data_IF_687157207126
#
_entry.id   IF_687157207126
#
_cell.length_a   1.000
_cell.length_b   1.000
_cell.length_c   1.000
_cell.angle_alpha   90.00
_cell.angle_beta   90.00
_cell.angle_gamma   90.00
#
_symmetry.space_group_name_H-M   'P 1'
#
loop_
_entity.id
_entity.type
_entity.pdbx_description
1 polymer ?
#
# COMPACT_ATOMS: atom_id res chain seq x y z
N UNK A 1 -7.87 18.68 -8.20
CA UNK A 1 -7.14 17.17 -9.44
C UNK A 1 -7.46 16.14 -8.84
N UNK A 2 -7.65 15.28 -8.86
CA UNK A 2 -8.20 13.69 -8.29
C UNK A 2 -7.06 13.17 -8.64
N UNK A 3 -6.69 12.00 -7.75
CA UNK A 3 -5.40 11.23 -8.14
C UNK A 3 -5.49 10.64 -9.60
N UNK A 4 -6.73 10.25 -10.00
CA UNK A 4 -7.00 9.52 -11.64
C UNK A 4 -6.32 10.47 -12.66
N UNK A 5 -6.49 11.69 -12.02
CA UNK A 5 -6.00 12.64 -13.48
C UNK A 5 -4.33 12.61 -13.77
N UNK A 6 -3.65 11.83 -12.40
CA UNK A 6 -2.27 11.86 -12.87
C UNK A 6 -1.79 10.70 -14.02
N UNK A 7 -0.68 11.17 -14.39
CA UNK A 7 -0.11 9.80 -15.45
C UNK A 7 0.96 9.44 -14.47
N UNK A 8 0.63 8.74 -13.77
CA UNK A 8 1.76 7.57 -12.96
C UNK A 8 2.08 6.53 -13.87
N UNK A 9 3.30 6.46 -14.05
CA UNK A 9 4.28 5.36 -14.25
C UNK A 9 4.99 4.54 -13.42
N UNK A 10 5.06 4.94 -11.93
CA UNK A 10 5.94 3.84 -10.68
C UNK A 10 4.67 4.16 -9.42
N UNK A 11 4.98 3.26 -9.08
CA UNK A 11 4.01 2.45 -7.82
C UNK A 11 5.31 2.43 -7.12
N UNK A 12 5.92 2.86 -5.93
CA UNK A 12 6.91 2.38 -4.71
C UNK A 12 5.69 2.04 -3.50
N UNK A 13 5.88 0.85 -3.01
CA UNK A 13 4.51 0.77 -1.66
C UNK A 13 5.46 -0.36 -1.25
N UNK A 14 4.95 -0.71 0.02
CA UNK A 14 5.71 -1.42 0.89
C UNK A 14 5.31 -2.62 0.54
N UNK A 15 6.03 -3.65 0.67
CA UNK A 15 6.44 -5.17 0.65
C UNK A 15 5.54 -6.05 1.47
N UNK A 16 4.77 -5.71 2.07
CA UNK A 16 3.84 -6.56 3.00
C UNK A 16 2.40 -6.72 1.69
N UNK A 17 1.32 -7.60 2.26
CA UNK A 17 0.31 -7.83 1.75
C UNK A 17 -0.54 -6.27 1.38
N UNK A 18 -0.76 -5.08 2.18
CA UNK A 18 -1.23 -4.59 1.75
C UNK A 18 -1.01 -3.66 0.78
N UNK A 19 0.63 -3.34 1.14
CA UNK A 19 1.19 -2.67 0.22
C UNK A 19 0.72 -3.43 -1.23
N UNK A 20 1.27 -4.97 -1.59
CA UNK A 20 0.40 -5.42 -2.44
C UNK A 20 -0.27 -5.42 -3.40
N UNK A 21 -1.42 -5.15 -2.50
CA UNK A 21 -2.97 -5.21 -2.92
C UNK A 21 -3.06 -3.76 -3.09
N UNK A 22 -2.44 -2.76 -3.05
CA UNK A 22 -2.45 -1.35 -3.13
C UNK A 22 -1.86 -1.15 -5.12
N UNK A 23 -0.79 -1.67 -5.08
CA UNK A 23 -0.48 -1.81 -6.22
C UNK A 23 -0.86 -2.35 -7.55
N UNK A 24 -1.90 -3.90 -6.70
CA UNK A 24 -2.80 -4.59 -7.41
C UNK A 24 -3.68 -3.90 -8.25
N UNK A 25 -4.06 -2.47 -6.97
CA UNK A 25 -5.31 -1.79 -7.53
C UNK A 25 -4.99 -0.55 -8.71
N UNK A 26 -3.97 0.31 -8.10
CA UNK A 26 -3.57 1.52 -8.95
C UNK A 26 -2.96 0.87 -10.44
N UNK A 27 -2.50 -0.20 -10.38
CA UNK A 27 -2.24 -0.99 -12.00
C UNK A 27 -3.40 -1.00 -12.38
N UNK A 28 -4.56 -1.12 -12.05
CA UNK A 28 -5.83 -1.20 -12.87
C UNK A 28 -6.08 -0.29 -13.58
N UNK A 29 -5.98 0.87 -13.29
CA UNK A 29 -5.90 2.61 -13.81
C UNK A 29 -4.70 2.64 -14.62
N UNK A 30 -3.29 2.38 -13.88
CA UNK A 30 -1.96 2.71 -14.63
C UNK A 30 -1.37 1.28 -15.16
N UNK A 31 -1.99 0.76 -16.10
CA UNK A 31 -1.56 -0.62 -16.39
C UNK A 31 -0.10 -0.95 -16.66
N UNK A 32 0.43 0.12 -17.21
CA UNK A 32 2.09 -0.03 -17.27
C UNK A 32 2.91 0.41 -16.45
N UNK A 33 2.10 0.93 -14.93
CA UNK A 33 3.37 1.22 -14.11
C UNK A 33 4.15 0.19 -13.92
N UNK A 34 5.60 0.73 -13.60
CA UNK A 34 6.25 -0.12 -12.63
C UNK A 34 6.28 -0.22 -11.27
N UNK A 35 6.13 -1.30 -10.96
CA UNK A 35 5.93 -1.53 -8.98
C UNK A 35 7.36 -1.81 -8.33
N UNK A 36 7.56 -1.11 -7.77
CA UNK A 36 8.97 -1.64 -6.64
C UNK A 36 8.44 -1.01 -5.18
N UNK A 37 8.84 -2.49 -4.96
CA UNK A 37 8.45 -2.73 -3.28
C UNK A 37 9.81 -2.39 -1.96
N UNK A 38 9.29 -1.74 -1.20
CA UNK A 38 10.42 -1.12 -0.58
C UNK A 38 9.98 -1.02 1.22
N UNK A 39 10.42 -0.49 2.25
CA UNK A 39 10.23 -0.64 3.33
C UNK A 39 10.15 0.45 3.88
N UNK A 40 9.57 1.24 5.18
CA UNK A 40 9.71 2.74 5.40
C UNK A 40 10.74 3.10 5.95
N UNK A 41 11.99 1.94 6.35
CA UNK A 41 13.23 2.08 6.55
C UNK A 41 13.97 2.61 5.83
N UNK A 42 14.04 1.74 4.77
CA UNK A 42 14.77 2.11 3.45
C UNK A 42 14.11 3.43 2.52
N UNK A 43 13.06 3.88 2.72
CA UNK A 43 12.30 5.13 2.32
C UNK A 43 12.85 6.11 2.90
N UNK A 44 13.19 5.93 4.32
CA UNK A 44 13.36 7.32 5.42
C UNK A 44 15.41 7.71 5.14
N UNK A 45 15.81 6.22 5.06
CA UNK A 45 17.29 6.39 4.46
C UNK A 45 17.70 6.83 3.04
N UNK A 46 16.76 7.60 2.07
CA UNK A 46 16.64 7.56 1.21
C UNK A 46 17.46 6.73 -0.28
N UNK A 47 17.05 5.71 0.21
CA UNK A 47 17.70 4.18 -0.85
C UNK A 47 16.74 4.48 -2.10
N UNK A 48 15.26 5.03 -2.27
CA UNK A 48 14.95 5.25 -3.18
C UNK A 48 14.77 7.21 -4.07
N UNK A 49 15.19 8.10 -3.23
CA UNK A 49 15.90 9.48 -3.98
C UNK A 49 15.76 9.38 -5.25
N UNK A 50 16.51 8.77 -5.66
CA UNK A 50 16.79 8.75 -7.63
C UNK A 50 15.80 8.01 -7.95
N UNK A 51 15.45 7.35 -7.49
CA UNK A 51 14.06 6.75 -8.27
C UNK A 51 12.49 7.01 -8.04
N UNK A 52 12.02 8.49 -7.19
CA UNK A 52 11.09 8.70 -6.67
C UNK A 52 11.21 10.06 -7.26
N UNK A 53 10.00 10.20 -8.35
CA UNK A 53 9.68 11.89 -8.76
C UNK A 53 8.06 11.77 -9.18
N UNK A 54 7.98 13.15 -9.53
CA UNK A 54 6.15 13.65 -10.00
C UNK A 54 5.10 12.55 -10.40
N UNK A 55 5.60 11.10 -11.25
CA UNK A 55 5.44 10.50 -11.52
C UNK A 55 5.08 8.91 -11.50
N UNK A 56 5.81 9.43 -9.63
CA UNK A 56 5.76 8.11 -8.78
C UNK A 56 4.64 8.12 -7.80
N UNK A 57 3.74 7.52 -7.87
CA UNK A 57 3.01 6.92 -6.54
C UNK A 57 3.66 6.14 -5.16
N UNK A 58 3.71 6.62 -4.18
CA UNK A 58 4.09 6.51 -2.92
C UNK A 58 3.23 5.77 -1.78
N UNK A 59 2.63 4.52 -1.67
CA UNK A 59 1.63 3.46 -1.01
C UNK A 59 2.22 3.09 -0.23
N UNK A 60 1.72 3.35 1.62
CA UNK A 60 1.65 2.57 2.46
C UNK A 60 3.04 2.51 3.15
N UNK A 61 3.87 3.84 2.67
CA UNK A 61 5.14 4.28 3.23
C UNK A 61 5.11 5.72 3.19
N UNK A 62 5.93 6.47 4.39
CA UNK A 62 6.37 7.45 4.53
C UNK A 62 6.24 8.45 2.73
N UNK A 63 5.65 9.58 3.12
CA UNK A 63 5.49 10.00 2.04
C UNK A 63 7.03 10.64 1.59
N UNK A 64 7.89 10.57 0.10
CA UNK A 64 8.59 11.22 -0.39
C UNK A 64 8.59 12.49 -0.61
N UNK A 65 8.97 13.30 -0.91
CA UNK A 65 8.65 15.28 -1.11
C UNK A 65 8.61 15.14 -2.54
N UNK A 66 9.43 14.09 -3.49
CA UNK A 66 9.69 14.70 -5.12
C UNK A 66 8.32 13.77 -5.42
N UNK A 67 7.22 12.93 -4.68
CA UNK A 67 6.42 12.06 -5.48
C UNK A 67 5.70 12.80 -5.86
N UNK A 68 4.71 12.05 -7.50
CA UNK A 68 3.35 12.73 -7.44
C UNK A 68 1.70 12.40 -6.35
N UNK A 69 1.90 11.18 -5.97
CA UNK A 69 0.74 10.92 -5.20
C UNK A 69 1.54 10.05 -4.47
N UNK A 70 1.08 9.98 -2.67
CA UNK A 70 1.12 9.81 -1.79
C UNK A 70 -0.86 8.64 -1.03
N UNK A 71 -0.12 7.61 -1.18
CA UNK A 71 -0.99 7.23 -0.02
C UNK A 71 -0.99 6.44 0.97
N UNK A 72 -1.53 6.93 2.46
CA UNK A 72 -0.87 6.46 3.36
C UNK A 72 -2.25 6.23 4.55
N UNK A 73 -1.90 5.54 5.52
CA UNK A 73 -2.94 5.31 6.26
C UNK A 73 -2.48 5.32 7.79
N UNK A 74 -1.24 5.43 8.22
CA UNK A 74 -0.18 4.98 9.15
C UNK A 74 -0.09 6.33 10.18
N UNK A 75 -0.52 6.57 11.34
CA UNK A 75 -0.61 7.92 11.94
C UNK A 75 0.63 8.45 12.27
N UNK A 76 1.76 7.85 12.28
CA UNK A 76 3.29 8.10 11.94
C UNK A 76 3.90 9.16 11.07
N UNK A 77 2.59 8.96 9.30
CA UNK A 77 3.31 9.24 8.70
C UNK A 77 2.43 10.82 8.86
N UNK A 78 1.56 10.71 9.22
CA UNK A 78 0.39 11.85 8.98
C UNK A 78 1.05 13.22 8.52
N UNK A 79 0.08 13.85 7.28
CA UNK A 79 1.45 15.19 7.38
C UNK A 79 0.75 16.46 7.94
N UNK A 80 2.07 17.20 7.81
CA UNK A 80 2.51 17.90 9.25
C UNK A 80 2.20 19.35 8.68
N UNK A 81 1.58 19.03 6.79
CA UNK A 81 1.18 20.71 6.52
C UNK A 81 1.84 21.23 5.29
N UNK A 82 3.36 20.50 5.27
CA UNK A 82 4.20 20.97 4.32
C UNK A 82 3.67 20.93 2.58
N UNK A 83 3.94 22.48 2.40
CA UNK A 83 4.06 22.77 0.67
C UNK A 83 4.46 21.54 -0.08
N UNK A 84 3.98 19.81 -0.54
CA UNK A 84 4.32 19.70 -1.31
C UNK A 84 3.38 19.35 -2.80
N UNK A 85 3.87 19.47 -3.88
CA UNK A 85 3.03 19.51 -5.18
C UNK A 85 2.33 18.24 -4.94
N UNK A 86 2.57 17.20 -4.48
CA UNK A 86 1.87 16.04 -4.09
C UNK A 86 0.40 16.18 -4.25
N UNK A 87 -0.18 15.15 -4.52
CA UNK A 87 -1.39 14.90 -4.08
C UNK A 87 -1.43 13.68 -3.03
N UNK A 88 -1.35 14.35 -1.52
CA UNK A 88 -1.07 13.38 -0.18
C UNK A 88 -2.89 12.79 0.06
N UNK A 89 -3.04 11.59 -0.23
CA UNK A 89 -4.60 11.22 0.36
C UNK A 89 -4.21 10.20 1.77
N UNK A 90 -4.28 11.04 2.96
CA UNK A 90 -4.23 10.07 3.98
C UNK A 90 -4.88 9.97 4.65
N UNK A 91 -5.69 9.04 5.12
CA UNK A 91 -6.74 8.63 5.93
C UNK A 91 -6.87 7.43 7.41
N UNK A 92 -7.07 7.75 8.32
CA UNK A 92 -7.65 6.75 8.92
C UNK A 92 -8.71 5.71 8.58
N UNK A 93 -7.47 4.56 7.97
CA UNK A 93 -8.64 3.22 7.61
C UNK A 93 -7.82 2.46 7.98
N UNK A 94 -8.55 1.44 8.11
CA UNK A 94 -7.69 -0.04 8.07
C UNK A 94 -6.77 -0.69 7.50
N UNK A 95 -6.80 -0.23 6.16
CA UNK A 95 -5.40 -0.32 4.79
C UNK A 95 -5.37 0.84 4.45
N UNK A 96 -4.06 0.61 3.76
CA UNK A 96 -3.56 1.89 2.22
C UNK A 96 -4.83 0.78 1.13
N UNK A 97 -4.59 -0.39 1.06
CA UNK A 97 -5.36 -1.05 -0.38
C UNK A 97 -7.13 -0.82 -0.03
N UNK A 98 -7.58 0.12 1.19
CA UNK A 98 -8.64 0.03 0.80
C UNK A 98 -8.82 1.67 0.75
N UNK A 99 -8.01 2.61 1.07
CA UNK A 99 -7.77 3.73 0.58
C UNK A 99 -7.78 3.90 -1.07
N UNK A 100 -6.98 3.09 -1.68
CA UNK A 100 -6.89 2.84 -3.05
C UNK A 100 -7.99 2.49 -3.73
N UNK A 101 -8.70 1.42 -3.08
CA UNK A 101 -9.87 0.83 -3.35
C UNK A 101 -10.99 2.55 -3.60
N UNK A 102 -11.08 2.68 -2.75
CA UNK A 102 -12.20 3.77 -2.49
C UNK A 102 -12.00 5.14 -3.60
N UNK A 103 -10.65 5.38 -4.00
CA UNK A 103 -10.18 6.40 -5.19
C UNK A 103 -10.32 6.18 -6.37
N UNK A 104 -10.26 4.70 -6.18
CA UNK A 104 -10.46 3.81 -7.87
C UNK A 104 -11.99 3.37 -8.73
N UNK A 105 -12.56 2.77 -7.53
CA UNK A 105 -13.62 1.74 -8.02
C UNK A 105 -14.84 2.51 -8.74
N UNK A 106 -15.10 3.66 -8.89
CA UNK A 106 -15.66 4.31 -9.84
C UNK A 106 -15.57 4.58 -11.08
N UNK A 107 -14.06 4.75 -11.08
CA UNK A 107 -13.55 4.36 -12.42
C UNK A 107 -12.94 2.84 -12.90
N UNK A 108 -12.81 1.61 -12.06
CA UNK A 108 -11.78 0.55 -12.63
C UNK A 108 -13.12 0.15 -11.79
N UNK A 109 -13.46 -1.50 -12.68
CA UNK A 109 -13.66 -2.60 -12.06
C UNK A 109 -13.09 -3.38 -10.99
N UNK A 110 -13.11 -3.35 -9.96
CA UNK A 110 -12.35 -3.66 -8.38
C UNK A 110 -13.25 -5.42 -8.10
N UNK A 111 -14.30 -5.20 -8.20
CA UNK A 111 -15.58 -6.27 -7.46
C UNK A 111 -14.91 -7.48 -6.79
N UNK A 112 -13.62 -8.49 -8.37
CA UNK A 112 -12.69 -9.27 -8.00
C UNK A 112 -12.00 -9.58 -6.57
N UNK A 113 -11.75 -7.72 -6.37
CA UNK A 113 -10.86 -8.05 -4.75
C UNK A 113 -11.40 -7.55 -3.34
N UNK A 114 -13.11 -7.37 -3.72
CA UNK A 114 -13.67 -6.83 -2.56
C UNK A 114 -13.55 -8.02 -1.69
N UNK A 115 -13.59 -9.23 -1.56
CA UNK A 115 -13.51 -10.41 -0.69
C UNK A 115 -11.91 -10.10 -0.25
N UNK A 116 -11.02 -10.40 -0.78
CA UNK A 116 -9.57 -10.09 -0.48
C UNK A 116 -9.21 -8.75 0.21
N UNK A 117 -9.68 -7.86 0.05
CA UNK A 117 -9.62 -6.47 0.91
C UNK A 117 -10.28 -6.68 1.82
N UNK A 118 -11.23 -7.34 2.50
CA UNK A 118 -11.76 -7.15 3.61
C UNK A 118 -10.96 -8.46 4.55
N UNK A 119 -10.30 -9.43 4.00
CA UNK A 119 -9.23 -9.66 4.55
C UNK A 119 -7.93 -8.99 4.61
N UNK A 120 -7.15 -7.85 4.10
CA UNK A 120 -6.56 -7.14 4.07
C UNK A 120 -7.23 -6.03 5.52
N UNK A 121 -7.56 -5.65 5.25
CA UNK A 121 -8.17 -4.68 6.46
C UNK A 121 -8.11 -5.69 7.94
N UNK A 122 -8.68 -6.48 7.72
CA UNK A 122 -8.76 -7.48 9.49
C UNK A 122 -7.09 -7.64 9.36
N UNK A 123 -6.02 -8.19 8.81
CA UNK A 123 -4.65 -7.98 9.19
C UNK A 123 -3.75 -6.96 9.33
N UNK A 124 -3.93 -6.02 8.31
CA UNK A 124 -3.72 -4.44 8.99
C UNK A 124 -3.42 -3.54 10.07
N UNK A 125 -5.15 -4.09 9.67
CA UNK A 125 -5.97 -3.09 11.20
C UNK A 125 -4.90 -3.70 12.50
N UNK A 126 -5.17 -5.49 12.27
CA UNK A 126 -4.49 -6.31 13.55
C UNK A 126 -6.16 -6.35 14.59
N UNK A 127 -7.02 -6.38 13.24
CA UNK A 127 -8.74 -6.80 13.82
C UNK A 127 -9.12 -8.05 13.52
N UNK A 128 -8.12 -9.00 13.34
CA UNK A 128 -8.13 -10.25 13.08
C UNK A 128 -8.47 -11.55 14.25
N UNK A 129 -9.49 -12.33 13.97
CA UNK A 129 -9.60 -12.91 15.24
C UNK A 129 -9.04 -14.23 15.30
N UNK A 130 -8.45 -14.95 16.44
CA UNK A 130 -7.43 -15.98 16.77
C UNK A 130 -7.59 -17.20 16.12
N UNK A 131 -8.97 -17.38 15.89
CA UNK A 131 -9.17 -18.58 14.75
C UNK A 131 -9.21 -18.28 13.76
N UNK A 132 -10.03 -16.64 12.85
CA UNK A 132 -9.17 -16.37 11.44
C UNK A 132 -7.95 -16.95 10.88
N UNK A 133 -6.88 -16.41 12.32
CA UNK A 133 -6.15 -16.08 11.74
C UNK A 133 -4.82 -17.60 11.72
N UNK A 134 -5.23 -18.58 12.56
CA UNK A 134 -5.41 -20.34 12.35
C UNK A 134 -5.89 -20.63 11.66
N UNK A 135 -6.69 -19.94 10.78
CA UNK A 135 -7.31 -20.88 9.51
C UNK A 135 -6.70 -20.96 8.11
N UNK A 136 -7.57 -21.78 7.47
CA UNK A 136 -6.80 -22.19 6.08
C UNK A 136 -6.98 -21.11 5.19
N UNK A 137 -8.13 -19.95 5.41
CA UNK A 137 -8.57 -19.27 4.22
C UNK A 137 -7.35 -18.73 3.34
N UNK A 138 -7.55 -18.55 1.98
CA UNK A 138 -6.28 -18.13 1.15
C UNK A 138 -5.55 -16.98 1.16
N UNK A 139 -6.08 -16.29 1.94
CA UNK A 139 -5.85 -15.14 2.41
C UNK A 139 -4.58 -14.73 3.08
N UNK A 140 -4.89 -15.68 4.40
CA UNK A 140 -4.17 -16.00 5.32
C UNK A 140 -2.69 -16.43 4.36
N UNK A 141 -2.25 -17.37 3.70
CA UNK A 141 -1.48 -17.98 3.17
C UNK A 141 -0.78 -17.09 2.59
N UNK A 142 -1.56 -16.02 1.38
CA UNK A 142 -0.91 -15.15 0.90
C UNK A 142 0.12 -14.30 1.72
N UNK A 143 -1.11 -13.57 3.22
CA UNK A 143 0.01 -13.19 3.70
C UNK A 143 1.20 -13.72 4.44
N UNK A 144 1.27 -14.37 4.37
CA UNK A 144 2.00 -15.32 5.34
C UNK A 144 3.11 -15.32 4.37
N UNK A 145 3.59 -15.84 2.95
CA UNK A 145 4.30 -16.06 2.15
C UNK A 145 4.65 -14.21 1.86
N UNK A 146 3.76 -13.25 1.50
CA UNK A 146 4.39 -11.92 1.19
C UNK A 146 5.15 -11.53 2.38
N UNK A 147 4.91 -11.54 3.85
CA UNK A 147 5.54 -10.85 4.66
C UNK A 147 6.91 -11.76 5.60
N UNK A 148 7.08 -13.19 4.46
CA UNK A 148 8.31 -13.63 5.17
C UNK A 148 9.61 -13.10 4.66
N UNK A 149 9.71 -11.77 4.26
CA UNK A 149 11.05 -10.88 3.90
C UNK A 149 11.21 -10.44 5.47
N UNK A 150 10.80 -10.74 6.47
CA UNK A 150 11.54 -10.31 8.11
C UNK A 150 11.15 -11.73 8.62
N UNK A 151 13.02 -12.29 9.17
CA UNK A 151 13.09 -13.42 9.46
C UNK A 151 11.98 -13.83 9.98
N UNK A 152 11.49 -14.75 9.46
CA UNK A 152 10.49 -15.85 10.72
C UNK A 152 11.36 -16.83 11.79
N UNK A 153 10.98 -16.29 13.23
CA UNK A 153 11.85 -16.02 14.23
C UNK A 153 11.12 -17.65 14.18
N UNK A 154 12.42 -18.22 14.56
CA UNK A 154 12.86 -19.71 14.52
C UNK A 154 11.28 -19.76 15.87
N UNK A 155 10.19 -20.76 15.80
CA UNK A 155 9.34 -21.58 16.36
C UNK A 155 10.57 -22.98 17.18
N UNK A 156 11.39 -22.29 17.43
CA UNK A 156 11.97 -23.78 18.12
C UNK A 156 11.21 -24.63 19.10
N UNK A 157 10.81 -25.71 19.03
CA UNK A 157 10.22 -26.30 20.11
C UNK A 157 10.96 -26.55 21.54
#
# INVERSE_FOLDING_TARGET
MQPSDLDIRRIVTDSDLDGVVTAAILRRWWTDAEVVFGHPGELRAGLFDDLIDEWTAVCDLPMHPKCGLSIDHHQSNRPGGNESKAIVVWKDSPSAARIAYELFREVVDLSDLEDLLDWVDKLDSGSISHEEFLSHAPAIWLSRIVDSGEGTASLDP
#
